data_IF_503913259335
#
_entry.id   IF_503913259335
#
_cell.length_a   1.000
_cell.length_b   1.000
_cell.length_c   1.000
_cell.angle_alpha   90.00
_cell.angle_beta   90.00
_cell.angle_gamma   90.00
#
_symmetry.space_group_name_H-M   'P 1'
#
loop_
_entity.id
_entity.type
_entity.pdbx_description
1 polymer ?
#
# COMPACT_ATOMS: atom_id res chain seq x y z
N UNK A 1 38.88 35.13 -40.47
CA UNK A 1 39.15 34.19 -41.02
C UNK A 1 38.75 32.82 -40.55
N UNK A 2 37.39 32.59 -41.44
CA UNK A 2 37.47 31.41 -42.26
C UNK A 2 36.17 30.79 -41.74
N UNK A 3 34.78 30.98 -42.16
CA UNK A 3 33.89 30.54 -42.56
C UNK A 3 33.65 29.05 -43.04
N UNK A 4 32.64 28.18 -42.93
CA UNK A 4 31.86 26.98 -43.03
C UNK A 4 30.67 26.95 -42.57
N UNK A 5 29.83 27.26 -43.26
CA UNK A 5 28.03 26.80 -43.59
C UNK A 5 28.26 25.57 -43.88
N UNK A 6 27.12 24.81 -43.56
CA UNK A 6 26.14 24.23 -44.74
C UNK A 6 25.37 23.70 -43.99
N UNK A 7 23.96 24.03 -44.57
CA UNK A 7 22.55 23.62 -44.58
C UNK A 7 22.51 22.34 -45.46
N UNK A 8 21.68 21.50 -45.37
CA UNK A 8 20.49 21.10 -46.51
C UNK A 8 19.30 20.22 -45.56
N UNK A 9 18.55 20.65 -45.94
CA UNK A 9 17.00 20.05 -46.92
C UNK A 9 16.65 19.34 -46.45
N UNK A 10 15.11 18.82 -46.48
CA UNK A 10 14.05 18.50 -46.29
C UNK A 10 14.09 17.39 -46.89
N UNK A 11 12.83 15.94 -46.59
CA UNK A 11 12.08 15.26 -46.97
C UNK A 11 10.98 15.42 -46.17
N UNK A 12 9.78 15.89 -47.02
CA UNK A 12 8.36 15.42 -46.34
C UNK A 12 8.20 14.30 -46.78
N UNK A 13 7.63 13.62 -46.20
CA UNK A 13 6.27 12.07 -46.35
C UNK A 13 5.66 11.90 -45.77
N UNK A 14 4.72 12.71 -46.22
CA UNK A 14 3.15 12.37 -45.84
C UNK A 14 2.50 10.64 -46.42
N UNK A 15 2.27 9.66 -45.45
CA UNK A 15 1.05 8.80 -46.08
C UNK A 15 -0.25 8.69 -45.33
N UNK A 16 -1.23 8.99 -45.61
CA UNK A 16 -2.77 9.39 -45.06
C UNK A 16 -2.99 7.79 -45.22
N UNK A 17 -4.41 7.70 -44.08
CA UNK A 17 -5.32 6.62 -44.12
C UNK A 17 -5.34 5.50 -43.17
N UNK A 18 -6.11 4.86 -42.97
CA UNK A 18 -7.43 4.62 -42.99
C UNK A 18 -8.65 4.65 -41.53
N UNK A 19 -9.94 5.34 -41.63
CA UNK A 19 -10.51 4.96 -40.39
C UNK A 19 -11.35 3.97 -40.95
N UNK A 20 -11.69 3.16 -40.04
CA UNK A 20 -12.13 2.21 -40.17
C UNK A 20 -13.27 2.01 -38.80
N UNK A 21 -14.34 2.64 -38.96
CA UNK A 21 -15.85 2.73 -38.13
C UNK A 21 -16.82 1.52 -38.04
N UNK A 22 -16.53 1.03 -37.24
CA UNK A 22 -17.83 -0.65 -37.53
C UNK A 22 -18.79 -0.34 -36.20
N UNK A 23 -19.79 -0.08 -37.19
CA UNK A 23 -20.89 0.51 -36.47
C UNK A 23 -21.67 -1.03 -36.12
N UNK A 24 -21.61 -1.74 -35.34
CA UNK A 24 -22.55 -2.76 -35.28
C UNK A 24 -24.19 -2.63 -34.56
N UNK A 25 -25.32 -2.11 -35.48
CA UNK A 25 -26.83 -1.73 -35.41
C UNK A 25 -27.45 -3.10 -35.09
N UNK A 26 -27.72 -3.25 -33.84
CA UNK A 26 -28.14 -4.57 -33.26
C UNK A 26 -29.71 -4.48 -33.13
N UNK A 27 -30.48 -4.87 -34.00
CA UNK A 27 -31.72 -5.06 -34.45
C UNK A 27 -32.81 -5.36 -33.54
N UNK A 28 -33.60 -4.52 -32.50
CA UNK A 28 -34.95 -5.59 -31.75
C UNK A 28 -35.90 -6.35 -32.58
N UNK A 29 -35.56 -7.55 -32.00
CA UNK A 29 -36.54 -8.22 -32.34
C UNK A 29 -37.64 -8.63 -31.29
N UNK A 30 -38.80 -8.31 -31.66
CA UNK A 30 -39.95 -8.38 -30.58
C UNK A 30 -40.38 -10.38 -31.19
N UNK A 31 -40.41 -11.16 -30.26
CA UNK A 31 -41.41 -11.79 -30.85
C UNK A 31 -42.33 -12.34 -29.47
N UNK A 32 -43.56 -12.48 -29.72
CA UNK A 32 -45.08 -12.49 -29.01
C UNK A 32 -45.37 -13.79 -28.79
N UNK A 33 -45.59 -14.17 -27.36
CA UNK A 33 -46.25 -14.90 -26.56
C UNK A 33 -46.62 -16.31 -27.18
N UNK A 34 -46.37 -17.30 -26.51
CA UNK A 34 -47.54 -18.41 -26.28
C UNK A 34 -47.72 -19.33 -25.30
N UNK A 35 -49.02 -19.57 -24.52
CA UNK A 35 -48.97 -19.95 -22.88
C UNK A 35 -48.40 -21.60 -23.24
N UNK A 36 -47.58 -21.97 -22.24
CA UNK A 36 -47.67 -23.64 -22.19
C UNK A 36 -47.20 -23.31 -20.73
N UNK A 37 -48.17 -24.17 -19.90
CA UNK A 37 -48.00 -24.55 -18.33
C UNK A 37 -46.64 -25.43 -18.16
N UNK A 38 -45.98 -24.64 -17.05
CA UNK A 38 -44.68 -24.94 -16.52
C UNK A 38 -45.00 -26.10 -15.57
N UNK A 39 -44.29 -26.99 -15.40
CA UNK A 39 -43.55 -27.94 -14.40
C UNK A 39 -41.69 -27.25 -13.79
N UNK A 40 -42.13 -26.97 -12.46
CA UNK A 40 -41.05 -25.90 -12.09
C UNK A 40 -40.32 -27.16 -11.44
N UNK A 41 -39.34 -27.49 -12.38
CA UNK A 41 -37.97 -28.19 -11.59
C UNK A 41 -37.20 -26.87 -11.27
N UNK A 42 -36.65 -26.97 -9.52
CA UNK A 42 -35.59 -25.95 -9.20
C UNK A 42 -34.72 -26.23 -9.70
N UNK A 43 -33.56 -25.29 -10.16
CA UNK A 43 -33.04 -24.68 -10.38
C UNK A 43 -31.45 -25.09 -9.84
N UNK A 44 -30.75 -25.51 -9.63
CA UNK A 44 -29.77 -25.80 -8.81
C UNK A 44 -28.76 -24.50 -8.40
N UNK A 45 -29.00 -23.75 -7.36
CA UNK A 45 -28.48 -22.74 -6.31
C UNK A 45 -27.02 -22.56 -7.22
N UNK A 46 -26.53 -22.03 -7.92
CA UNK A 46 -25.12 -21.64 -7.83
C UNK A 46 -24.33 -21.38 -6.37
N UNK A 47 -23.41 -22.35 -6.04
CA UNK A 47 -23.07 -21.70 -4.38
C UNK A 47 -22.50 -20.43 -4.45
N UNK A 48 -23.39 -20.13 -3.48
CA UNK A 48 -23.24 -19.08 -2.54
C UNK A 48 -21.68 -19.68 -2.13
N UNK A 49 -20.62 -18.64 -2.05
CA UNK A 49 -19.50 -18.77 -1.02
C UNK A 49 -19.86 -18.52 0.33
N UNK A 50 -19.26 -19.00 1.10
CA UNK A 50 -19.58 -18.97 2.32
C UNK A 50 -19.17 -17.85 2.82
N UNK A 51 -20.32 -16.94 3.34
CA UNK A 51 -19.79 -16.03 3.97
C UNK A 51 -19.14 -16.18 5.10
N UNK A 52 -19.93 -16.53 6.13
CA UNK A 52 -19.57 -17.14 7.49
C UNK A 52 -17.89 -17.62 7.56
N UNK A 53 -17.30 -18.15 6.77
CA UNK A 53 -15.72 -18.16 6.14
C UNK A 53 -15.08 -17.31 6.32
N UNK A 54 -15.37 -16.30 6.13
CA UNK A 54 -14.75 -15.03 5.89
C UNK A 54 -14.69 -14.43 6.92
N UNK A 55 -15.78 -13.86 7.39
CA UNK A 55 -16.09 -13.60 9.00
C UNK A 55 -15.22 -14.55 9.60
N UNK A 56 -15.11 -15.56 10.15
CA UNK A 56 -14.38 -16.18 10.98
C UNK A 56 -12.77 -16.33 10.70
N UNK A 57 -12.68 -15.76 9.20
CA UNK A 57 -11.11 -15.84 9.11
C UNK A 57 -10.52 -13.94 9.56
N UNK A 58 -11.25 -13.21 9.25
CA UNK A 58 -10.90 -11.44 9.21
C UNK A 58 -10.78 -11.81 10.84
N UNK A 59 -11.88 -12.35 11.82
CA UNK A 59 -12.39 -12.41 13.11
C UNK A 59 -10.94 -12.84 13.90
N UNK A 60 -10.30 -14.13 13.35
CA UNK A 60 -9.43 -14.80 14.03
C UNK A 60 -7.99 -14.16 13.54
N UNK A 61 -7.65 -13.30 12.03
CA UNK A 61 -6.91 -12.69 12.52
C UNK A 61 -6.50 -11.63 13.26
N UNK A 62 -7.81 -10.94 13.15
CA UNK A 62 -8.11 -9.93 14.05
C UNK A 62 -8.17 -9.96 15.95
N UNK A 63 -8.31 -11.22 16.17
CA UNK A 63 -8.37 -11.60 17.66
C UNK A 63 -6.94 -11.63 18.24
N UNK A 64 -5.41 -11.64 17.43
CA UNK A 64 -4.30 -11.67 17.71
C UNK A 64 -4.42 -10.31 18.83
N UNK A 65 -3.94 -9.52 19.67
CA UNK A 65 -3.79 -8.79 20.48
C UNK A 65 -2.33 -8.61 19.41
N UNK A 66 -2.13 -6.65 19.00
CA UNK A 66 -0.22 -6.24 18.54
C UNK A 66 0.23 -6.12 19.85
N UNK A 67 1.60 -6.31 19.81
CA UNK A 67 2.23 -5.98 21.25
C UNK A 67 2.78 -4.54 21.39
N UNK A 68 2.04 -3.76 22.27
CA UNK A 68 2.18 -2.81 22.35
C UNK A 68 3.79 -2.37 22.22
N UNK A 69 4.90 -2.52 22.64
CA UNK A 69 6.14 -2.76 22.27
C UNK A 69 6.48 -3.48 20.83
N UNK A 70 7.83 -3.02 20.02
CA UNK A 70 8.13 -4.22 19.20
C UNK A 70 9.03 -5.33 19.40
N UNK A 71 8.67 -6.23 19.12
CA UNK A 71 9.70 -7.57 19.60
C UNK A 71 11.02 -7.70 18.75
N UNK A 72 12.07 -6.28 19.22
CA UNK A 72 13.24 -6.22 19.03
C UNK A 72 13.98 -6.70 20.52
N UNK A 73 15.38 -7.37 19.67
CA UNK A 73 16.97 -7.68 20.57
C UNK A 73 16.91 -6.99 21.22
N UNK A 74 17.17 -6.87 22.87
CA UNK A 74 17.04 -6.43 24.14
C UNK A 74 18.09 -5.02 24.18
N UNK A 75 18.83 -5.25 23.38
CA UNK A 75 20.19 -4.08 22.77
C UNK A 75 19.08 -2.36 21.86
N UNK A 76 17.94 -2.95 21.27
CA UNK A 76 17.62 -1.89 20.44
C UNK A 76 16.81 -1.12 21.35
N UNK A 77 16.77 -1.43 22.57
CA UNK A 77 15.84 -0.28 23.65
C UNK A 77 16.69 1.06 23.91
N UNK A 78 18.22 0.62 23.82
CA UNK A 78 19.40 1.92 23.75
C UNK A 78 18.74 3.09 22.61
N UNK A 79 18.37 2.68 21.66
CA UNK A 79 17.75 3.39 20.30
C UNK A 79 16.98 4.60 20.42
N UNK A 80 16.15 4.02 21.51
CA UNK A 80 14.50 4.98 21.30
C UNK A 80 14.81 5.56 23.05
N UNK A 81 14.52 6.74 23.30
CA UNK A 81 14.40 7.99 23.54
C UNK A 81 12.88 7.35 24.66
N UNK A 82 13.62 7.22 26.35
CA UNK A 82 12.39 7.02 27.37
C UNK A 82 11.34 5.94 26.69
N UNK A 83 12.28 4.58 26.14
CA UNK A 83 11.28 3.51 25.39
C UNK A 83 10.21 4.06 24.83
N UNK A 84 9.66 5.18 24.44
CA UNK A 84 8.36 5.57 23.79
C UNK A 84 8.40 5.07 21.87
N UNK A 85 7.05 4.55 22.27
CA UNK A 85 6.88 4.04 20.73
C UNK A 85 5.88 4.50 20.52
N UNK A 86 5.29 4.85 18.99
CA UNK A 86 3.40 4.75 19.15
C UNK A 86 2.99 3.57 19.49
N UNK A 87 1.37 3.78 19.28
CA UNK A 87 0.77 2.52 19.24
C UNK A 87 0.96 1.69 18.02
N UNK A 88 1.14 0.48 17.79
CA UNK A 88 1.18 -0.40 16.68
C UNK A 88 0.26 0.17 16.24
N UNK A 89 0.24 0.17 14.67
CA UNK A 89 -0.85 -0.18 13.65
C UNK A 89 -0.48 -1.54 12.73
N UNK A 90 -0.98 -2.09 12.24
CA UNK A 90 -1.08 -3.02 11.45
C UNK A 90 -1.76 -3.08 9.91
N UNK A 91 -1.03 -3.85 8.67
CA UNK A 91 -1.42 -3.27 7.51
C UNK A 91 -0.94 -4.89 6.37
N UNK A 92 -2.16 -5.79 6.10
CA UNK A 92 -1.99 -6.13 4.83
C UNK A 92 -0.79 -5.50 3.82
N UNK A 93 -0.35 -6.20 3.08
CA UNK A 93 0.60 -5.80 2.50
C UNK A 93 -0.62 -6.23 0.97
N UNK A 94 -0.64 -5.52 0.39
CA UNK A 94 -1.35 -5.40 -1.02
C UNK A 94 -0.15 -5.15 -2.69
N UNK A 95 -1.06 -5.47 -3.75
CA UNK A 95 -0.16 -5.52 -4.99
C UNK A 95 0.38 -4.07 -4.88
N UNK A 96 -0.09 -3.05 -4.61
CA UNK A 96 0.03 -1.84 -4.69
C UNK A 96 1.31 -1.44 -4.49
N UNK A 97 1.82 -2.04 -3.22
CA UNK A 97 3.06 -1.64 -2.57
C UNK A 97 3.92 -2.16 -3.12
N UNK A 98 4.06 -3.43 -3.90
CA UNK A 98 5.16 -4.03 -4.82
C UNK A 98 5.47 -3.13 -5.89
N UNK A 99 3.90 -2.79 -7.11
CA UNK A 99 4.30 -1.92 -8.29
C UNK A 99 4.61 -0.70 -7.66
N UNK A 100 4.03 -0.07 -6.29
CA UNK A 100 5.28 1.13 -6.65
C UNK A 100 5.88 1.35 -5.89
N UNK A 101 6.65 0.20 -5.44
CA UNK A 101 7.96 0.37 -4.70
C UNK A 101 7.74 1.28 -3.28
N UNK A 102 6.81 0.90 -2.53
CA UNK A 102 6.39 2.10 -1.64
C UNK A 102 5.29 1.12 -0.06
N UNK A 103 5.15 1.24 0.55
CA UNK A 103 4.97 1.19 1.75
C UNK A 103 3.66 2.40 1.87
N UNK A 104 2.40 1.87 1.57
CA UNK A 104 1.38 3.22 1.74
C UNK A 104 1.07 2.93 3.69
N UNK A 105 0.76 4.35 3.90
CA UNK A 105 0.51 4.58 5.13
C UNK A 105 -1.33 4.74 5.41
N UNK A 106 -1.61 4.26 6.15
CA UNK A 106 -3.05 4.80 6.37
C UNK A 106 -3.07 6.19 7.04
N UNK A 107 -4.06 7.18 6.35
CA UNK A 107 -3.75 9.12 6.76
C UNK A 107 -4.44 8.60 8.20
N UNK A 108 -5.25 7.55 8.89
CA UNK A 108 -5.82 7.93 10.14
C UNK A 108 -4.66 7.54 10.82
N UNK A 109 -3.46 6.35 10.85
CA UNK A 109 -2.81 6.27 11.26
C UNK A 109 -1.35 7.29 11.50
N UNK A 110 -1.29 8.17 10.47
CA UNK A 110 -0.29 8.92 10.31
C UNK A 110 -0.52 10.30 11.56
N UNK A 111 -1.71 10.55 11.21
CA UNK A 111 -2.52 11.61 11.89
C UNK A 111 -2.56 11.02 13.28
N UNK A 112 -2.94 10.32 13.55
CA UNK A 112 -2.91 9.59 15.32
C UNK A 112 -1.66 9.62 16.11
N UNK A 113 -0.94 8.63 15.03
CA UNK A 113 0.66 7.87 16.00
C UNK A 113 1.67 8.90 15.63
N UNK A 114 1.48 9.04 14.30
CA UNK A 114 2.98 9.68 13.65
C UNK A 114 3.30 11.09 14.20
N UNK A 115 1.87 11.97 13.44
CA UNK A 115 2.28 13.26 13.97
C UNK A 115 2.56 14.08 14.96
N UNK A 116 1.99 13.28 16.16
CA UNK A 116 1.99 13.49 18.02
C UNK A 116 4.00 13.13 17.85
N UNK A 117 4.69 12.64 16.90
CA UNK A 117 5.97 12.29 17.18
C UNK A 117 6.76 13.50 16.24
N UNK A 118 6.57 14.12 15.13
CA UNK A 118 6.98 15.22 14.35
C UNK A 118 7.05 16.26 15.25
N UNK A 119 8.50 17.30 14.83
CA UNK A 119 8.64 18.67 15.16
C UNK A 119 7.65 19.01 14.08
N UNK A 120 7.55 20.79 14.93
CA UNK A 120 6.51 21.59 13.88
C UNK A 120 7.23 22.06 12.93
N UNK A 121 8.81 21.80 12.17
CA UNK A 121 9.31 22.30 11.55
C UNK A 121 8.67 21.01 10.03
N UNK A 122 8.52 19.90 11.14
CA UNK A 122 8.56 18.46 10.43
C UNK A 122 6.91 18.35 9.61
N UNK A 123 6.23 19.18 10.17
CA UNK A 123 4.85 18.95 10.07
C UNK A 123 4.71 19.88 9.04
N UNK A 124 5.51 20.58 8.46
CA UNK A 124 4.93 21.06 7.38
C UNK A 124 4.96 20.73 6.04
N UNK A 125 3.80 21.02 5.14
CA UNK A 125 3.21 20.24 4.28
C UNK A 125 4.44 20.22 3.11
N UNK A 126 5.18 21.28 2.79
CA UNK A 126 5.96 21.49 2.40
C UNK A 126 7.30 20.32 2.22
N UNK A 127 8.10 20.17 3.74
CA UNK A 127 8.92 19.23 4.18
C UNK A 127 8.25 17.50 3.93
N UNK A 128 7.16 17.54 4.50
CA UNK A 128 6.60 16.21 4.17
C UNK A 128 6.64 15.63 2.64
N UNK A 129 6.10 16.46 1.86
CA UNK A 129 6.36 16.29 0.90
C UNK A 129 7.62 16.68 -0.30
N UNK A 130 8.35 16.60 0.15
CA UNK A 130 10.00 16.51 -0.24
C UNK A 130 10.30 15.08 0.25
N UNK A 131 9.95 15.12 1.59
CA UNK A 131 10.48 13.37 2.33
C UNK A 131 11.63 13.68 3.85
N UNK A 132 11.02 13.35 4.38
CA UNK A 132 11.54 13.33 5.61
C UNK A 132 12.71 12.29 5.75
N UNK A 133 14.15 11.83 5.72
CA UNK A 133 14.58 10.51 5.91
C UNK A 133 14.19 10.22 7.23
N UNK A 134 13.86 9.09 7.24
CA UNK A 134 14.03 8.18 8.30
C UNK A 134 14.90 6.71 8.14
N UNK A 135 14.93 6.03 9.29
CA UNK A 135 15.63 4.84 9.19
C UNK A 135 14.08 3.80 10.03
N UNK A 136 13.83 2.64 8.60
CA UNK A 136 13.19 1.73 9.29
C UNK A 136 14.18 0.46 10.04
N UNK A 137 13.71 -0.31 10.83
CA UNK A 137 14.25 -1.21 11.71
C UNK A 137 13.81 -2.36 11.28
N UNK A 138 14.10 -3.98 11.25
CA UNK A 138 13.53 -5.30 11.50
C UNK A 138 13.89 -5.33 12.85
N UNK A 139 12.85 -5.93 13.42
CA UNK A 139 12.98 -7.01 14.26
C UNK A 139 14.49 -7.66 15.08
N UNK A 140 15.28 -7.83 14.21
CA UNK A 140 16.84 -8.02 14.22
C UNK A 140 17.50 -6.91 14.35
N UNK A 141 17.24 -5.83 13.80
CA UNK A 141 17.64 -4.42 14.40
C UNK A 141 18.49 -4.32 13.36
N UNK A 142 18.49 -4.79 11.55
CA UNK A 142 18.75 -4.57 10.37
C UNK A 142 18.25 -2.99 10.52
N UNK A 143 19.11 -2.12 10.04
CA UNK A 143 18.66 -0.62 9.93
C UNK A 143 18.42 -0.36 7.92
N UNK A 144 17.24 -0.12 7.49
CA UNK A 144 16.78 0.37 6.38
C UNK A 144 16.74 1.42 5.71
N UNK A 145 17.74 2.12 5.53
CA UNK A 145 17.29 3.79 5.23
C UNK A 145 15.81 4.14 4.25
N UNK A 146 15.35 5.08 4.72
CA UNK A 146 13.75 5.04 3.95
C UNK A 146 13.51 6.76 4.02
N UNK A 147 12.47 7.32 3.39
CA UNK A 147 11.82 8.13 3.17
C UNK A 147 10.51 8.21 3.32
N UNK A 148 10.01 9.21 4.79
CA UNK A 148 8.70 9.05 4.84
C UNK A 148 8.22 10.59 3.83
N UNK A 149 7.26 10.20 3.65
CA UNK A 149 6.55 11.28 2.40
C UNK A 149 5.05 11.19 2.05
N UNK A 150 4.38 12.62 1.60
CA UNK A 150 3.42 12.83 1.38
C UNK A 150 3.06 12.92 -0.12
N UNK A 151 1.94 11.83 -1.13
CA UNK A 151 1.64 12.23 -2.16
C UNK A 151 1.69 13.95 -2.36
N UNK A 152 2.23 13.92 -3.77
CA UNK A 152 1.74 15.54 -4.09
C UNK A 152 0.31 15.58 -4.98
N UNK A 153 -0.50 14.54 -4.92
CA UNK A 153 -1.61 14.51 -5.75
C UNK A 153 -3.10 15.14 -4.56
N UNK A 154 -4.33 15.05 -5.55
CA UNK A 154 -5.39 15.97 -4.77
C UNK A 154 -5.85 15.05 -3.61
N UNK A 155 -5.42 13.89 -3.65
CA UNK A 155 -5.24 12.67 -2.10
C UNK A 155 -4.17 13.46 -1.69
N UNK A 156 -4.42 13.29 -0.58
CA UNK A 156 -3.25 13.23 0.61
C UNK A 156 -2.91 11.73 1.02
N UNK A 157 -1.79 11.19 0.46
CA UNK A 157 -1.50 9.44 0.63
C UNK A 157 -0.22 10.10 1.72
N UNK A 158 -0.09 9.07 2.64
CA UNK A 158 1.44 8.73 3.65
C UNK A 158 2.34 7.56 3.14
N UNK A 159 3.28 7.85 2.94
CA UNK A 159 3.93 6.40 2.43
C UNK A 159 5.53 6.25 2.76
N UNK A 160 6.07 5.33 3.45
CA UNK A 160 7.59 5.36 3.28
C UNK A 160 8.30 4.35 1.78
N UNK A 161 9.03 4.94 1.56
CA UNK A 161 9.94 5.20 0.25
C UNK A 161 11.13 4.83 0.35
N UNK A 162 11.69 4.74 -1.24
CA UNK A 162 12.91 4.32 -1.20
C UNK A 162 14.09 3.06 -0.73
N UNK A 163 14.06 2.72 0.42
CA UNK A 163 14.24 1.56 1.00
C UNK A 163 13.30 0.22 0.99
N UNK A 164 11.96 0.65 0.69
CA UNK A 164 10.75 -0.15 0.57
C UNK A 164 11.36 -1.82 0.11
N UNK A 165 11.61 -1.72 -1.03
CA UNK A 165 11.78 -2.46 -2.16
C UNK A 165 12.85 -3.58 -1.58
N UNK A 166 14.08 -2.96 -0.95
CA UNK A 166 15.05 -4.09 -0.35
C UNK A 166 14.30 -4.56 1.18
N UNK A 167 13.58 -3.96 2.00
CA UNK A 167 13.13 -4.64 2.79
C UNK A 167 11.91 -5.59 2.70
N UNK A 168 11.14 -5.58 1.49
CA UNK A 168 10.52 -6.77 0.90
C UNK A 168 11.28 -7.57 0.60
N UNK A 169 12.40 -7.92 -0.21
CA UNK A 169 13.15 -8.08 -1.03
C UNK A 169 14.25 -9.43 0.06
N UNK A 170 14.79 -8.21 1.15
CA UNK A 170 14.92 -9.03 2.43
C UNK A 170 14.68 -10.07 3.34
N UNK A 171 13.34 -9.64 3.48
CA UNK A 171 12.31 -10.70 4.33
C UNK A 171 11.71 -11.64 3.42
N UNK A 172 11.86 -11.51 2.04
CA UNK A 172 10.66 -12.08 1.05
C UNK A 172 9.09 -12.03 1.00
N UNK A 173 8.52 -10.56 1.76
CA UNK A 173 7.38 -10.47 1.34
C UNK A 173 6.85 -10.60 0.12
N UNK A 174 5.46 -11.30 0.50
CA UNK A 174 4.34 -11.07 -0.24
C UNK A 174 3.02 -10.27 -0.05
N UNK A 175 2.25 -10.14 -1.34
CA UNK A 175 0.93 -9.38 -1.29
C UNK A 175 -0.15 -10.35 -0.98
N UNK A 176 -0.67 -9.94 -0.33
CA UNK A 176 -2.48 -10.19 0.38
C UNK A 176 -1.58 -11.46 1.73
N UNK A 177 -0.59 -12.15 1.11
CA UNK A 177 -0.33 -13.09 2.82
C UNK A 177 0.49 -12.27 3.94
N UNK A 178 0.98 -11.05 3.45
CA UNK A 178 2.18 -10.47 4.29
C UNK A 178 1.24 -9.82 4.97
N UNK A 179 1.42 -9.44 6.19
CA UNK A 179 0.76 -8.12 7.50
C UNK A 179 1.68 -7.23 7.69
N UNK A 180 2.31 -5.84 7.78
CA UNK A 180 3.09 -5.39 8.35
C UNK A 180 2.46 -4.64 10.11
N UNK A 181 3.21 -4.94 10.70
CA UNK A 181 2.93 -4.07 11.98
C UNK A 181 4.14 -2.97 12.24
N UNK A 182 3.51 -1.82 12.08
CA UNK A 182 4.80 -0.84 12.16
C UNK A 182 4.31 0.05 13.78
N UNK A 183 6.11 0.06 13.69
CA UNK A 183 5.85 0.94 15.17
C UNK A 183 6.64 2.47 15.20
N UNK A 184 6.54 3.57 15.58
CA UNK A 184 7.03 4.64 15.34
C UNK A 184 7.68 5.24 16.89
N UNK A 185 8.83 5.77 16.62
CA UNK A 185 9.99 6.04 17.67
C UNK A 185 10.73 7.58 17.33
N UNK A 186 11.37 8.33 18.20
CA UNK A 186 12.55 9.29 18.06
C UNK A 186 13.82 8.81 18.48
N UNK A 187 14.69 8.50 17.95
CA UNK A 187 16.23 7.95 17.91
C UNK A 187 16.88 8.59 19.11
N UNK A 188 17.25 7.81 20.01
CA UNK A 188 17.52 8.64 21.63
C UNK A 188 18.82 9.82 21.21
N UNK A 189 19.90 9.82 20.29
CA UNK A 189 20.55 10.56 20.11
C UNK A 189 20.58 11.24 18.77
N UNK A 190 20.16 10.99 17.94
CA UNK A 190 19.81 11.79 16.53
C UNK A 190 18.76 12.42 16.64
N UNK A 191 17.54 12.42 17.36
CA UNK A 191 16.08 12.96 17.13
C UNK A 191 15.75 12.36 15.68
N UNK A 192 16.16 11.33 15.33
CA UNK A 192 15.49 11.05 13.95
C UNK A 192 14.05 10.20 14.05
N UNK A 193 13.16 10.69 13.18
CA UNK A 193 12.32 9.42 13.42
C UNK A 193 12.58 8.38 12.19
N UNK A 194 11.96 7.12 13.56
CA UNK A 194 12.40 5.81 12.84
C UNK A 194 10.85 4.78 13.12
N UNK A 195 11.61 3.96 12.38
CA UNK A 195 10.43 2.84 12.52
C UNK A 195 10.92 1.41 12.59
N UNK A 196 9.94 0.65 13.57
CA UNK A 196 10.20 -0.38 13.75
C UNK A 196 9.46 -1.58 12.86
N UNK A 197 9.70 -2.27 12.03
CA UNK A 197 8.35 -2.50 11.46
C UNK A 197 8.94 -4.50 11.76
N UNK A 198 7.83 -5.44 11.59
CA UNK A 198 7.36 -6.94 12.15
C UNK A 198 6.35 -6.95 11.00
N UNK A 199 6.51 -7.87 10.68
CA UNK A 199 5.64 -9.14 9.49
C UNK A 199 5.21 -10.12 10.29
N UNK A 200 4.02 -11.03 9.81
CA UNK A 200 3.03 -11.90 10.01
C UNK A 200 2.75 -12.30 8.64
N UNK A 201 2.66 -14.05 8.74
CA UNK A 201 2.12 -14.15 7.30
C UNK A 201 1.28 -14.98 7.22
N UNK A 202 0.06 -15.06 6.23
CA UNK A 202 -1.27 -16.18 6.47
C UNK A 202 -1.16 -16.68 5.06
N UNK A 203 -0.21 -18.06 4.79
CA UNK A 203 -0.25 -18.58 3.57
C UNK A 203 -1.21 -18.34 2.78
N UNK A 204 -2.76 -18.94 3.50
CA UNK A 204 -4.07 -19.50 2.85
C UNK A 204 -4.53 -17.83 2.73
N UNK A 205 -4.20 -16.97 2.82
CA UNK A 205 -4.49 -15.42 2.01
C UNK A 205 -4.37 -15.02 0.57
N UNK A 206 -5.65 -14.80 -0.27
CA UNK A 206 -4.87 -14.60 -1.69
C UNK A 206 -5.58 -13.23 -2.59
N UNK A 207 -6.40 -12.52 -1.06
CA UNK A 207 -6.88 -11.30 -1.20
C UNK A 207 -6.86 -10.44 0.13
N UNK A 208 -7.14 -8.94 -0.57
CA UNK A 208 -7.11 -8.38 0.82
C UNK A 208 -8.42 -8.31 1.82
N UNK A 209 -8.16 -8.17 2.84
CA UNK A 209 -9.33 -7.63 4.00
C UNK A 209 -9.08 -6.77 4.56
N UNK A 210 -10.20 -6.31 5.35
CA UNK A 210 -10.91 -5.06 5.84
C UNK A 210 -9.42 -4.95 7.05
N UNK A 211 -8.93 -3.49 6.38
CA UNK A 211 -7.96 -2.74 7.18
C UNK A 211 -8.82 -2.93 8.62
N UNK A 212 -7.78 -3.23 10.20
CA UNK A 212 -7.89 -3.23 11.25
C UNK A 212 -8.30 -1.90 11.79
N UNK A 213 -9.56 -1.52 12.66
CA UNK A 213 -9.65 -0.28 13.24
C UNK A 213 -8.34 0.10 14.09
N UNK A 214 -7.76 1.43 14.06
CA UNK A 214 -7.02 1.72 15.13
C UNK A 214 -8.12 2.15 16.24
N UNK A 215 -7.62 1.51 17.34
CA UNK A 215 -8.04 1.60 18.55
C UNK A 215 -7.18 3.03 19.04
N UNK A 216 -8.07 4.35 19.50
CA UNK A 216 -8.03 5.08 20.69
C UNK A 216 -7.29 4.61 21.87
#
# INVERSE_FOLDING_TARGET
>A
MDKGSRASTSKDHEDSATTLEVQNKNKKRKCVVDNGRATSNPKPKENAKPEGLQITLESHIYAYELPKMPPVQRNFGSLVNNNRYSTPFEKQLQEKEFKEYRLYLSKTAVEKLLFPLLRNEELRDNVIRQGIPVTAYDVQGNAFPMQFKQSTGKQKRYMLTKGWTRFCNRHGLREFKDFVTLWMFRHKETDRLCFVISFRTFDYLDHGIKQRPINN
#
